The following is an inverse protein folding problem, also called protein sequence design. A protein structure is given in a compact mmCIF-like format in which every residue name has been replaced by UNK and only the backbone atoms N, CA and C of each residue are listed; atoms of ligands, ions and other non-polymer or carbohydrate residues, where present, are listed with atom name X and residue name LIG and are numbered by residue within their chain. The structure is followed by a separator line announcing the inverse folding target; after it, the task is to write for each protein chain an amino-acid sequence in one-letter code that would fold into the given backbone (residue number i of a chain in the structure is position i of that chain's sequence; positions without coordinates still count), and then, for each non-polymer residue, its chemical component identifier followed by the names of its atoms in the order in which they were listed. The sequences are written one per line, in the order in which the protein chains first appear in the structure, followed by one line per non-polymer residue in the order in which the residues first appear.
data_IF_137066381538
#
_entry.id   IF_137066381538
#
_cell.length_a   1.000
_cell.length_b   1.000
_cell.length_c   1.000
_cell.angle_alpha   90.00
_cell.angle_beta   90.00
_cell.angle_gamma   90.00
#
_symmetry.space_group_name_H-M   'P 1'
#
loop_
_entity.id
_entity.type
_entity.pdbx_description
1 polymer ?
#
# COMPACT_ATOMS: atom_id res chain seq x y z
N UNK A 1 14.82 -15.53 -18.91
CA UNK A 1 14.21 -14.58 -19.81
C UNK A 1 13.39 -13.94 -18.67
N UNK A 2 13.17 -13.33 -17.87
CA UNK A 2 12.34 -12.14 -16.92
C UNK A 2 12.95 -11.21 -16.73
N UNK A 3 14.07 -10.70 -16.68
CA UNK A 3 14.82 -9.38 -16.37
C UNK A 3 14.33 -8.42 -16.15
N UNK A 4 13.72 -8.27 -17.70
CA UNK A 4 13.26 -7.04 -18.43
C UNK A 4 12.14 -6.38 -17.71
N UNK A 5 11.06 -7.49 -17.58
CA UNK A 5 9.95 -6.81 -16.72
C UNK A 5 10.06 -6.69 -15.28
N UNK A 6 11.30 -7.32 -14.36
CA UNK A 6 11.32 -7.12 -13.18
C UNK A 6 12.11 -5.80 -13.22
N UNK A 7 12.29 -5.78 -14.11
CA UNK A 7 13.14 -4.48 -14.41
C UNK A 7 12.11 -3.21 -14.40
N UNK A 8 11.28 -3.20 -14.92
CA UNK A 8 10.16 -2.42 -15.37
C UNK A 8 9.08 -2.23 -14.14
N UNK A 9 8.98 -3.44 -13.36
CA UNK A 9 8.41 -3.23 -12.30
C UNK A 9 9.03 -2.51 -11.27
N UNK A 10 10.62 -2.74 -10.70
CA UNK A 10 11.38 -1.62 -10.11
C UNK A 10 11.56 -0.31 -10.30
N UNK A 11 10.88 0.26 -11.67
CA UNK A 11 10.92 1.84 -12.16
C UNK A 11 10.22 2.36 -10.38
N UNK A 12 10.64 3.59 -10.33
CA UNK A 12 10.18 4.15 -9.55
C UNK A 12 8.83 4.20 -9.08
N UNK A 13 8.11 4.91 -10.48
CA UNK A 13 6.43 5.47 -10.53
C UNK A 13 5.44 3.77 -10.38
N UNK A 14 6.08 2.68 -10.71
CA UNK A 14 5.61 1.14 -10.72
C UNK A 14 5.57 0.96 -9.41
N UNK A 15 6.78 0.79 -9.00
CA UNK A 15 6.87 0.64 -7.31
C UNK A 15 6.10 1.46 -6.49
N UNK A 16 5.84 2.83 -6.65
CA UNK A 16 5.35 3.38 -5.63
C UNK A 16 4.16 3.34 -6.59
N UNK A 17 3.43 3.52 -7.23
CA UNK A 17 1.98 3.18 -7.05
C UNK A 17 1.45 1.75 -6.31
N UNK A 18 2.33 0.39 -6.72
CA UNK A 18 2.01 -0.77 -5.58
C UNK A 18 1.98 -0.30 -4.43
N UNK A 19 3.12 0.42 -3.61
CA UNK A 19 3.80 0.50 -2.32
C UNK A 19 2.33 1.52 -1.33
N UNK A 20 2.03 2.70 -2.28
CA UNK A 20 0.68 3.27 -1.99
C UNK A 20 -0.44 2.44 -2.34
N UNK A 21 -0.74 1.89 -3.03
CA UNK A 21 -2.00 1.42 -3.25
C UNK A 21 -2.11 0.03 -2.15
N UNK A 22 -1.30 -0.39 -1.55
CA UNK A 22 -0.86 -1.53 -0.64
C UNK A 22 -1.32 -1.02 0.60
N UNK A 23 -0.16 0.34 1.25
CA UNK A 23 -0.46 0.91 2.12
C UNK A 23 -2.28 1.44 2.39
N UNK A 24 -2.62 2.05 1.18
CA UNK A 24 -3.69 2.83 1.12
C UNK A 24 -5.10 1.44 1.14
N UNK A 25 -4.74 0.68 0.79
CA UNK A 25 -5.63 -0.50 1.27
C UNK A 25 -5.57 -1.13 2.16
N UNK A 26 -4.39 -1.22 2.90
CA UNK A 26 -4.24 -1.65 4.84
C UNK A 26 -5.25 -0.44 5.29
N UNK A 27 -4.96 0.63 5.10
CA UNK A 27 -5.44 2.03 5.99
C UNK A 27 -6.90 1.95 5.89
N UNK A 28 -7.82 1.51 4.70
CA UNK A 28 -9.03 1.64 4.53
C UNK A 28 -9.60 0.50 5.37
N UNK A 29 -8.66 -0.47 5.47
CA UNK A 29 -9.25 -2.13 6.14
C UNK A 29 -9.33 -1.54 7.19
N UNK A 30 -7.80 -1.19 7.84
CA UNK A 30 -8.44 -1.08 9.43
C UNK A 30 -9.38 0.33 9.80
N UNK A 31 -9.94 1.13 8.88
CA UNK A 31 -10.87 1.94 9.24
C UNK A 31 -12.10 1.42 8.95
N UNK A 32 -11.97 0.37 8.22
CA UNK A 32 -13.55 -0.26 8.11
C UNK A 32 -13.97 -1.33 9.29
N UNK A 33 -12.76 -1.91 9.53
CA UNK A 33 -12.42 -2.74 10.71
C UNK A 33 -12.59 -2.12 12.02
N UNK A 34 -11.94 -1.32 12.73
CA UNK A 34 -12.06 0.25 13.85
C UNK A 34 -12.64 1.51 13.02
N UNK A 35 -13.71 1.46 13.08
CA UNK A 35 -14.30 2.95 12.92
C UNK A 35 -14.38 3.81 13.68
N UNK A 36 -13.64 4.67 13.54
CA UNK A 36 -14.16 5.97 14.33
C UNK A 36 -12.76 6.32 15.33
N UNK A 37 -11.59 5.90 15.52
CA UNK A 37 -10.61 5.61 15.83
C UNK A 37 -10.08 7.31 16.23
N UNK A 38 -10.40 7.74 16.69
CA UNK A 38 -10.08 9.63 17.65
C UNK A 38 -8.90 9.35 18.26
N UNK A 39 -8.61 8.78 19.30
CA UNK A 39 -7.28 8.69 20.24
C UNK A 39 -6.99 6.88 20.52
N UNK A 40 -5.74 6.94 20.51
CA UNK A 40 -5.66 5.50 21.57
C UNK A 40 -6.02 5.65 23.00
N UNK A 41 -7.01 4.78 23.44
CA UNK A 41 -6.99 5.01 24.67
C UNK A 41 -6.34 3.77 25.83
N UNK A 42 -4.81 3.77 25.31
CA UNK A 42 -3.81 2.81 26.19
C UNK A 42 -3.01 3.42 27.30
#
# INVERSE_FOLDING_TARGET
MNNNLLKYLSTIPVVGAVWITFTAGLIIEINRFFPDILFFSF
#
